data_IF_522917543806
#
_entry.id   IF_522917543806
#
_cell.length_a   1.000
_cell.length_b   1.000
_cell.length_c   1.000
_cell.angle_alpha   90.00
_cell.angle_beta   90.00
_cell.angle_gamma   90.00
#
_symmetry.space_group_name_H-M   'P 1'
#
loop_
_entity.id
_entity.type
_entity.pdbx_description
1 polymer ?
#
# COMPACT_ATOMS: atom_id res chain seq x y z
N UNK A 1 -12.51 -14.69 -9.80
CA UNK A 1 -12.43 -13.06 -10.02
C UNK A 1 -10.59 -13.02 -9.87
N UNK A 2 -9.89 -12.37 -10.70
CA UNK A 2 -8.40 -12.08 -10.62
C UNK A 2 -8.42 -11.05 -9.52
N UNK A 3 -7.31 -11.45 -7.81
CA UNK A 3 -7.14 -10.68 -7.19
C UNK A 3 -6.58 -9.49 -7.57
N UNK A 4 -6.23 -8.28 -6.68
CA UNK A 4 -5.39 -7.14 -7.30
C UNK A 4 -4.64 -7.48 -6.77
N UNK A 5 -3.16 -7.45 -7.62
CA UNK A 5 -1.90 -7.58 -6.83
C UNK A 5 -1.09 -6.31 -6.46
N UNK A 6 -0.60 -6.47 -5.38
CA UNK A 6 -0.11 -4.79 -4.91
C UNK A 6 1.01 -5.10 -4.19
N UNK A 7 2.09 -4.15 -4.19
CA UNK A 7 3.15 -4.40 -3.45
C UNK A 7 3.62 -3.68 -2.07
N UNK A 8 3.46 -4.04 -0.70
CA UNK A 8 3.45 -3.04 0.39
C UNK A 8 5.15 -3.26 0.74
N UNK A 9 5.83 -1.71 0.76
CA UNK A 9 6.80 -1.11 1.16
C UNK A 9 7.15 -0.54 2.42
N UNK A 10 7.28 -1.64 3.58
CA UNK A 10 7.33 -1.01 5.25
C UNK A 10 7.19 -1.78 6.27
N UNK A 11 7.37 -1.61 7.33
CA UNK A 11 7.18 -2.01 8.68
C UNK A 11 6.01 -1.14 9.83
N UNK A 12 5.30 -0.05 9.06
CA UNK A 12 4.33 0.37 10.18
C UNK A 12 3.17 -0.49 10.45
N UNK A 13 2.47 -0.36 11.74
CA UNK A 13 1.61 -0.90 12.20
C UNK A 13 -0.06 -0.08 10.94
N UNK A 14 0.30 1.04 10.35
CA UNK A 14 -0.73 1.08 9.28
C UNK A 14 -0.74 0.09 8.09
N UNK A 15 0.47 -0.03 7.59
CA UNK A 15 0.61 -0.65 6.45
C UNK A 15 0.07 -2.28 6.69
N UNK A 16 0.66 -2.46 7.73
CA UNK A 16 0.32 -4.45 8.01
C UNK A 16 -1.29 -4.14 8.34
N UNK A 17 -1.84 -3.17 9.22
CA UNK A 17 -3.43 -3.29 8.88
C UNK A 17 -4.83 -3.25 7.76
N UNK A 18 -3.49 -1.99 6.85
CA UNK A 18 -4.35 -2.19 5.49
C UNK A 18 -3.72 -3.16 4.85
N UNK A 19 -2.68 -3.98 4.46
CA UNK A 19 -2.47 -5.31 4.46
C UNK A 19 -3.52 -6.42 4.48
N UNK A 20 -3.77 -6.40 5.83
CA UNK A 20 -4.83 -7.25 6.42
C UNK A 20 -6.17 -7.33 6.37
N UNK A 21 -6.23 -5.49 5.98
CA UNK A 21 -7.93 -5.28 5.31
C UNK A 21 -8.05 -5.85 3.67
N UNK A 22 -7.14 -5.26 3.45
CA UNK A 22 -6.95 -5.42 1.74
C UNK A 22 -7.21 -6.69 1.20
N UNK A 23 -6.52 -7.94 1.89
CA UNK A 23 -6.62 -9.44 1.82
C UNK A 23 -7.98 -10.01 2.00
N UNK A 24 -8.60 -9.52 2.48
CA UNK A 24 -10.18 -9.59 3.38
C UNK A 24 -10.95 -9.18 1.85
N UNK A 25 -10.72 -8.01 1.43
CA UNK A 25 -11.48 -7.60 -0.09
C UNK A 25 -11.03 -7.88 -1.32
N UNK A 26 -10.00 -8.85 -1.59
CA UNK A 26 -9.68 -9.58 -2.53
C UNK A 26 -8.43 -8.81 -3.31
N UNK A 27 -7.57 -7.84 -2.35
CA UNK A 27 -5.96 -7.97 -2.79
C UNK A 27 -5.05 -8.57 -2.30
N UNK A 28 -4.00 -8.89 -2.71
CA UNK A 28 -2.88 -10.12 -2.97
C UNK A 28 -1.73 -9.31 -2.44
N UNK A 29 -1.08 -9.45 -2.03
CA UNK A 29 -0.17 -8.78 -1.38
C UNK A 29 1.23 -9.63 -2.09
N UNK A 30 2.20 -8.89 -2.88
CA UNK A 30 3.13 -9.56 -3.86
C UNK A 30 4.34 -8.87 -3.53
N UNK A 31 5.62 -9.68 -4.50
CA UNK A 31 7.00 -8.94 -4.17
C UNK A 31 6.75 -7.66 -5.05
N UNK A 32 8.22 -7.23 -4.64
CA UNK A 32 8.73 -5.73 -5.34
C UNK A 32 8.86 -6.32 -6.93
N UNK A 33 9.34 -7.55 -7.20
CA UNK A 33 9.83 -8.75 -8.19
C UNK A 33 8.43 -8.87 -9.41
N UNK A 34 7.46 -8.82 -8.62
CA UNK A 34 6.50 -9.65 -9.55
C UNK A 34 5.48 -8.61 -10.37
N UNK A 35 5.93 -8.86 -11.55
CA UNK A 35 5.77 -8.19 -12.93
C UNK A 35 3.90 -7.79 -13.08
N UNK A 36 3.20 -8.47 -12.43
CA UNK A 36 1.48 -8.20 -12.49
C UNK A 36 1.21 -7.15 -11.26
N UNK A 37 1.90 -6.92 -10.58
CA UNK A 37 1.72 -5.73 -9.65
C UNK A 37 0.98 -4.52 -10.38
N UNK A 38 -0.21 -4.21 -9.84
CA UNK A 38 -0.47 -3.00 -10.47
C UNK A 38 -0.39 -1.80 -9.44
N UNK A 39 0.12 -1.66 -7.76
CA UNK A 39 0.45 -0.45 -7.58
C UNK A 39 1.25 -0.99 -6.67
N UNK A 40 2.20 0.02 -5.96
CA UNK A 40 2.93 -0.06 -4.51
C UNK A 40 2.32 0.91 -3.36
N UNK A 41 2.12 0.37 -2.13
CA UNK A 41 1.93 1.07 -1.61
C UNK A 41 2.95 1.24 -0.18
N UNK A 42 3.51 2.83 0.22
CA UNK A 42 4.75 2.30 0.41
C UNK A 42 4.84 3.45 1.91
N UNK A 43 5.28 2.99 3.27
CA UNK A 43 5.58 3.44 3.85
C UNK A 43 6.14 4.79 4.00
N UNK A 44 5.87 5.98 4.48
CA UNK A 44 6.77 7.38 4.15
C UNK A 44 7.60 6.98 5.12
N UNK A 45 7.50 6.34 6.42
CA UNK A 45 9.03 6.10 7.18
C UNK A 45 10.33 5.06 6.52
N UNK A 46 9.92 4.26 5.80
CA UNK A 46 10.61 3.03 4.82
C UNK A 46 11.66 3.73 4.22
N UNK A 47 12.65 5.04 4.23
CA UNK A 47 13.15 5.43 3.05
C UNK A 47 14.34 4.96 3.03
N UNK A 48 15.08 4.19 4.02
CA UNK A 48 16.50 3.91 4.32
C UNK A 48 16.31 2.54 4.21
N UNK A 49 15.51 1.49 4.63
CA UNK A 49 15.64 -0.18 4.44
C UNK A 49 15.45 -0.55 3.39
N UNK A 50 14.43 0.04 2.34
CA UNK A 50 13.67 -0.24 1.14
C UNK A 50 14.29 0.51 -0.24
N UNK A 51 15.47 0.94 -0.02
CA UNK A 51 15.94 1.32 -1.44
C UNK A 51 16.29 0.97 -2.63
N UNK A 52 16.64 -0.59 -2.65
CA UNK A 52 16.41 -1.15 -4.09
C UNK A 52 14.96 -1.84 -4.19
N UNK A 53 14.22 -1.54 -2.76
CA UNK A 53 12.84 -1.93 -3.80
C UNK A 53 12.62 -0.85 -4.11
N UNK A 54 12.64 0.66 -3.55
CA UNK A 54 11.67 1.69 -4.13
C UNK A 54 12.65 1.80 -5.66
N UNK A 55 13.74 1.50 -5.98
CA UNK A 55 14.64 1.79 -7.07
C UNK A 55 13.55 0.82 -8.32
N UNK A 56 13.62 -0.02 -7.62
CA UNK A 56 12.23 -1.05 -8.79
C UNK A 56 11.65 -0.47 -9.03
N UNK A 57 10.84 -0.08 -7.85
CA UNK A 57 8.83 -0.07 -8.30
C UNK A 57 9.03 1.68 -9.21
N UNK A 58 10.52 2.52 -9.40
CA UNK A 58 10.94 3.11 -10.04
C UNK A 58 11.40 2.92 -11.01
N UNK A 59 12.04 2.06 -11.41
CA UNK A 59 12.44 1.74 -12.79
C UNK A 59 11.24 1.16 -13.73
N UNK A 60 10.44 0.27 -13.13
CA UNK A 60 9.31 0.04 -13.76
C UNK A 60 8.00 0.72 -13.66
N UNK A 61 8.31 2.18 -13.25
CA UNK A 61 6.86 3.21 -13.80
C UNK A 61 5.85 2.42 -12.67
N UNK A 62 6.12 1.77 -11.44
CA UNK A 62 4.86 1.63 -11.00
C UNK A 62 4.21 2.62 -9.73
N UNK A 63 3.05 2.83 -10.30
CA UNK A 63 2.31 3.81 -9.50
C UNK A 63 2.55 3.33 -7.63
N UNK A 64 2.72 4.73 -7.20
CA UNK A 64 2.99 4.53 -5.26
C UNK A 64 2.22 5.50 -4.93
N UNK A 65 1.56 4.83 -3.98
CA UNK A 65 0.53 5.60 -2.87
C UNK A 65 2.13 5.32 -1.92
N UNK A 66 1.40 7.07 -0.90
CA UNK A 66 2.20 6.80 0.42
C UNK A 66 1.16 6.30 1.38
N UNK A 67 1.54 5.97 2.59
CA UNK A 67 0.68 5.46 3.83
C UNK A 67 1.14 6.26 4.70
N UNK A 68 0.50 7.06 5.53
CA UNK A 68 1.16 7.72 6.66
C UNK A 68 -0.15 7.38 7.88
N UNK A 69 0.24 7.39 9.21
CA UNK A 69 -0.63 7.12 9.72
C UNK A 69 -2.07 7.25 10.19
N UNK A 70 -2.42 8.52 9.42
CA UNK A 70 -4.06 8.92 9.02
C UNK A 70 -4.61 8.07 8.05
N UNK A 71 -4.05 7.71 7.53
CA UNK A 71 -4.69 6.79 6.43
C UNK A 71 -5.90 5.46 7.07
N UNK A 72 -5.61 5.08 7.91
CA UNK A 72 -6.32 3.89 8.70
C UNK A 72 -7.29 4.43 9.30
N UNK A 73 -7.34 5.89 9.76
CA UNK A 73 -8.53 7.08 10.33
C UNK A 73 -9.53 7.18 9.44
N UNK A 74 -8.51 7.60 8.54
CA UNK A 74 -9.42 8.10 6.86
C UNK A 74 -10.47 6.70 5.84
N UNK A 75 -9.81 5.79 5.92
CA UNK A 75 -10.38 4.34 5.31
C UNK A 75 -11.69 3.76 6.26
N UNK A 76 -11.30 4.01 7.60
CA UNK A 76 -12.52 3.58 8.75
C UNK A 76 -13.67 5.23 8.37
N UNK A 77 -13.07 6.30 8.47
CA UNK A 77 -13.63 7.06 8.52
C UNK A 77 -14.85 6.84 7.23
N UNK A 78 -14.39 6.77 5.70
CA UNK A 78 -14.88 6.93 4.94
C UNK A 78 -15.75 5.42 4.74
N UNK A 79 -15.05 4.04 5.33
CA UNK A 79 -16.30 2.88 5.40
C UNK A 79 -17.27 3.08 6.71
N UNK A 80 -17.36 3.96 7.02
CA UNK A 80 -18.71 4.78 7.88
C UNK A 80 -19.45 5.73 7.50
N UNK A 81 -19.34 5.65 6.56
CA UNK A 81 -19.85 7.52 5.40
C UNK A 81 -19.53 8.48 5.80
N UNK A 82 -18.50 8.53 7.18
CA UNK A 82 -17.94 10.04 7.43
C UNK A 82 -17.68 10.94 6.07
N UNK A 83 -18.11 11.82 5.23
CA UNK A 83 -17.44 12.71 4.51
C UNK A 83 -16.16 13.43 4.71
N UNK A 84 -15.16 12.97 3.98
CA UNK A 84 -13.86 13.17 4.01
C UNK A 84 -14.27 15.17 4.38
N UNK A 85 -13.50 15.86 5.35
CA UNK A 85 -13.26 17.61 5.54
C UNK A 85 -12.58 17.84 4.47
N UNK A 86 -12.93 18.49 3.20
CA UNK A 86 -11.86 19.36 2.48
C UNK A 86 -11.11 20.62 3.30
#
# INVERSE_FOLDING_TARGET
MDKLKVVYLGKSAALRELSEWADRHGVEAVESSDDEAACAVVDQTARSGSAAALKRLRDRHLPCLSVSRGWCFLASAVGRGLDPVV
#
